data_IF_089738062904
#
_entry.id   IF_089738062904
#
_cell.length_a   1.000
_cell.length_b   1.000
_cell.length_c   1.000
_cell.angle_alpha   90.00
_cell.angle_beta   90.00
_cell.angle_gamma   90.00
#
_symmetry.space_group_name_H-M   'P 1'
#
loop_
_entity.id
_entity.type
_entity.pdbx_description
1 polymer ?
#
# COMPACT_ATOMS: atom_id res chain seq x y z
N UNK A 1 -9.05 31.29 -8.13
CA UNK A 1 -7.71 30.59 -8.65
C UNK A 1 -7.92 29.28 -9.79
N UNK A 2 -7.87 29.28 -10.64
CA UNK A 2 -7.93 28.25 -12.05
C UNK A 2 -6.89 26.94 -11.36
N UNK A 3 -7.37 25.83 -11.77
CA UNK A 3 -6.95 24.72 -11.29
C UNK A 3 -5.83 24.60 -12.35
N UNK A 4 -5.00 24.04 -12.34
CA UNK A 4 -3.73 24.27 -12.80
C UNK A 4 -3.94 23.01 -13.83
N UNK A 5 -3.64 23.14 -15.31
CA UNK A 5 -4.22 22.48 -15.77
C UNK A 5 -2.97 20.78 -15.91
N UNK A 6 -3.36 20.12 -16.67
CA UNK A 6 -2.74 18.59 -16.99
C UNK A 6 -1.63 18.47 -17.60
N UNK A 7 -0.20 18.34 -17.00
CA UNK A 7 0.81 18.49 -17.17
C UNK A 7 1.51 16.94 -18.64
N UNK A 8 1.72 16.68 -18.94
CA UNK A 8 2.42 16.04 -20.36
C UNK A 8 1.52 14.76 -20.35
N UNK A 9 0.33 15.16 -20.99
CA UNK A 9 -0.69 14.46 -20.86
C UNK A 9 -1.02 13.80 -19.73
N UNK A 10 -0.51 13.75 -18.41
CA UNK A 10 -0.86 13.35 -17.49
C UNK A 10 -2.08 13.51 -16.86
N UNK A 11 -2.68 12.34 -15.68
CA UNK A 11 -4.09 12.69 -14.70
C UNK A 11 -3.16 14.20 -13.53
N UNK A 12 -2.09 14.23 -13.78
CA UNK A 12 -1.52 15.21 -13.09
C UNK A 12 -1.22 16.36 -12.81
N UNK A 13 -1.98 17.46 -12.15
CA UNK A 13 -1.53 18.85 -12.69
C UNK A 13 -1.10 19.52 -11.47
N UNK A 14 0.41 20.30 -11.40
CA UNK A 14 0.99 20.79 -10.52
C UNK A 14 1.25 22.36 -11.06
N UNK A 15 1.23 23.24 -10.04
CA UNK A 15 1.67 24.66 -10.41
C UNK A 15 2.88 24.67 -10.70
N UNK A 16 2.30 26.29 -11.49
CA UNK A 16 3.94 26.49 -13.14
C UNK A 16 5.27 26.48 -11.84
N UNK A 17 5.17 27.02 -10.56
CA UNK A 17 6.43 27.28 -9.90
C UNK A 17 6.94 25.64 -9.17
N UNK A 18 6.06 24.90 -9.21
CA UNK A 18 6.52 23.28 -8.82
C UNK A 18 6.91 22.77 -9.67
N UNK A 19 6.47 22.94 -10.89
CA UNK A 19 6.67 22.00 -12.30
C UNK A 19 8.10 22.93 -12.48
N UNK A 20 8.80 23.71 -11.99
CA UNK A 20 10.16 24.40 -12.97
C UNK A 20 10.76 23.90 -12.07
N UNK A 21 10.75 24.02 -10.24
CA UNK A 21 11.17 23.14 -9.32
C UNK A 21 11.95 21.71 -9.90
N UNK A 22 10.67 20.92 -9.76
CA UNK A 22 11.13 19.64 -10.10
C UNK A 22 11.35 19.30 -11.78
N UNK A 23 11.38 20.26 -12.56
CA UNK A 23 12.37 19.76 -13.84
C UNK A 23 13.89 20.26 -13.78
N UNK A 24 13.85 21.20 -12.60
CA UNK A 24 15.40 21.92 -12.26
C UNK A 24 15.85 20.51 -11.85
N UNK A 25 15.42 19.69 -10.51
CA UNK A 25 16.21 18.83 -9.59
C UNK A 25 16.16 17.77 -9.75
N UNK A 26 15.15 17.73 -10.88
CA UNK A 26 14.63 15.79 -11.21
C UNK A 26 14.68 15.02 -12.82
N UNK A 27 15.34 16.22 -13.58
CA UNK A 27 15.41 15.86 -14.98
C UNK A 27 14.61 15.97 -15.08
N UNK A 28 13.87 15.20 -17.08
CA UNK A 28 13.17 15.63 -17.83
C UNK A 28 11.30 15.63 -16.91
N UNK A 29 10.50 16.61 -16.72
CA UNK A 29 9.34 16.24 -16.01
C UNK A 29 8.57 15.55 -16.73
N UNK A 30 8.13 15.45 -17.61
CA UNK A 30 7.47 14.45 -18.17
C UNK A 30 7.83 13.28 -17.87
N UNK A 31 8.73 12.49 -17.67
CA UNK A 31 9.31 11.31 -17.32
C UNK A 31 9.10 10.63 -16.30
N UNK A 32 9.31 11.69 -15.08
CA UNK A 32 8.71 11.73 -14.02
C UNK A 32 7.24 11.73 -13.26
N UNK A 33 6.27 12.41 -14.50
CA UNK A 33 5.20 12.27 -13.97
C UNK A 33 4.41 10.93 -14.37
N UNK A 34 5.16 10.56 -15.44
CA UNK A 34 4.56 9.36 -16.46
C UNK A 34 5.20 7.82 -15.51
N UNK A 35 6.16 8.08 -14.55
CA UNK A 35 6.86 7.15 -13.54
C UNK A 35 5.82 7.16 -12.57
N UNK A 36 5.46 8.51 -11.38
CA UNK A 36 4.68 8.50 -10.77
C UNK A 36 2.80 7.99 -10.97
N UNK A 37 2.88 7.95 -12.20
CA UNK A 37 1.36 7.51 -12.29
C UNK A 37 1.44 5.73 -12.67
N UNK A 38 2.56 5.15 -12.35
CA UNK A 38 2.89 3.60 -12.46
C UNK A 38 2.98 3.08 -11.38
N UNK A 39 2.35 2.22 -10.56
CA UNK A 39 2.85 1.35 -9.71
C UNK A 39 4.17 0.50 -10.03
N UNK A 40 5.22 0.52 -8.67
CA UNK A 40 6.30 0.43 -8.87
C UNK A 40 6.28 -1.57 -9.69
N UNK A 41 7.04 -2.06 -10.72
CA UNK A 41 7.15 -2.93 -10.92
C UNK A 41 7.61 -3.90 -10.01
N UNK A 42 7.77 -4.01 -8.92
CA UNK A 42 8.09 -4.83 -7.80
C UNK A 42 7.32 -4.44 -6.60
N UNK A 43 6.47 -5.95 -6.29
CA UNK A 43 5.37 -5.67 -4.86
C UNK A 43 6.53 -6.40 -3.89
N UNK A 44 6.40 -5.03 -2.88
CA UNK A 44 7.44 -5.43 -1.79
C UNK A 44 7.15 -6.12 -0.31
N UNK A 45 7.36 -6.96 -0.14
CA UNK A 45 6.85 -6.75 1.62
C UNK A 45 8.45 -7.39 2.36
N UNK A 46 8.16 -6.91 3.82
CA UNK A 46 8.65 -7.41 4.86
C UNK A 46 8.60 -8.73 5.95
N UNK A 47 9.65 -9.30 5.49
CA UNK A 47 9.44 -10.94 6.24
C UNK A 47 9.41 -10.78 7.74
N UNK A 48 8.86 -10.79 8.43
CA UNK A 48 8.84 -10.63 10.08
C UNK A 48 9.75 -11.91 10.99
N UNK A 49 10.88 -11.52 10.73
CA UNK A 49 12.37 -12.17 11.23
C UNK A 49 11.88 -12.62 12.83
N UNK A 50 11.27 -11.93 13.72
CA UNK A 50 11.08 -12.26 14.75
C UNK A 50 10.00 -13.51 15.04
N UNK A 51 9.18 -13.88 14.11
CA UNK A 51 8.56 -14.85 13.99
C UNK A 51 8.80 -15.93 12.93
N UNK A 52 9.63 -16.08 11.84
CA UNK A 52 9.37 -16.94 10.80
C UNK A 52 11.02 -16.69 10.12
N UNK A 53 11.75 -17.45 9.92
CA UNK A 53 13.19 -17.13 9.19
C UNK A 53 12.55 -16.91 7.52
N UNK A 54 13.32 -16.60 6.37
CA UNK A 54 12.79 -16.17 5.43
C UNK A 54 12.88 -17.45 4.52
N UNK A 55 13.48 -18.05 4.21
CA UNK A 55 13.57 -19.51 3.50
C UNK A 55 12.07 -20.16 3.85
N UNK A 56 11.90 -20.20 5.16
CA UNK A 56 10.41 -21.12 5.74
C UNK A 56 9.71 -20.53 4.97
N UNK A 57 9.28 -18.96 4.98
CA UNK A 57 8.34 -18.40 4.49
C UNK A 57 8.13 -18.04 2.99
N UNK A 58 9.20 -18.48 2.47
CA UNK A 58 9.47 -18.13 0.99
C UNK A 58 8.72 -19.38 0.22
N UNK A 59 9.03 -21.01 1.48
CA UNK A 59 8.49 -22.19 1.36
C UNK A 59 7.18 -22.19 1.76
N UNK A 60 6.57 -21.42 2.26
CA UNK A 60 4.76 -21.59 2.86
C UNK A 60 4.23 -20.61 1.48
N UNK A 61 4.98 -19.74 0.94
CA UNK A 61 4.38 -18.97 -0.50
C UNK A 61 4.21 -19.72 -1.73
N UNK A 62 5.23 -20.35 -1.36
CA UNK A 62 5.76 -21.75 -2.96
C UNK A 62 4.37 -22.55 -2.55
N UNK A 63 4.23 -23.05 -1.34
CA UNK A 63 2.96 -23.97 -0.86
C UNK A 63 1.03 -23.34 -1.66
N UNK A 64 1.08 -22.49 -1.72
CA UNK A 64 0.09 -21.47 -2.25
C UNK A 64 -0.02 -21.35 -3.52
N UNK A 65 1.43 -21.72 -4.05
CA UNK A 65 1.66 -20.70 -6.08
C UNK A 65 1.81 -19.45 -5.99
N UNK A 66 2.68 -19.08 -4.82
CA UNK A 66 3.13 -17.45 -4.75
C UNK A 66 4.65 -17.72 -4.89
N UNK A 67 5.25 -17.09 -5.97
CA UNK A 67 6.54 -17.25 -5.94
C UNK A 67 7.01 -15.60 -5.76
N UNK A 68 7.89 -15.28 -4.49
CA UNK A 68 8.47 -14.17 -3.94
C UNK A 68 10.21 -14.76 -4.11
N UNK A 69 10.89 -13.57 -4.62
CA UNK A 69 12.30 -13.11 -4.49
C UNK A 69 12.47 -12.54 -3.75
N UNK A 70 13.93 -13.13 -2.72
CA UNK A 70 15.06 -11.73 -1.82
C UNK A 70 14.96 -11.28 -2.58
N UNK A 71 15.38 -9.80 -2.15
CA UNK A 71 16.11 -8.70 -2.83
C UNK A 71 17.50 -8.64 -2.52
N UNK A 72 17.81 -8.05 -3.14
CA UNK A 72 19.86 -8.12 -3.49
C UNK A 72 20.53 -7.64 -2.27
N UNK A 73 20.03 -6.66 -1.77
CA UNK A 73 20.33 -5.85 -0.38
C UNK A 73 19.73 -5.91 1.04
N UNK A 74 18.72 -6.34 1.06
CA UNK A 74 17.94 -6.60 2.16
C UNK A 74 17.27 -7.73 2.62
N UNK A 75 17.73 -8.74 3.43
CA UNK A 75 18.06 -10.14 3.33
C UNK A 75 16.15 -10.42 4.04
N UNK A 76 15.58 -9.23 4.69
CA UNK A 76 14.54 -9.75 5.47
C UNK A 76 13.09 -9.22 3.68
N UNK A 77 13.75 -8.62 3.08
CA UNK A 77 12.69 -8.08 2.06
C UNK A 77 12.65 -8.94 0.66
N UNK A 78 11.59 -9.52 0.35
CA UNK A 78 11.09 -10.47 -0.77
C UNK A 78 10.19 -9.32 -1.67
N UNK A 79 10.01 -9.97 -3.15
CA UNK A 79 9.34 -9.18 -4.16
C UNK A 79 8.64 -9.90 -4.99
N UNK A 80 7.64 -9.49 -5.25
CA UNK A 80 7.01 -10.35 -6.48
C UNK A 80 6.45 -9.27 -7.46
N UNK A 81 6.83 -9.97 -8.81
CA UNK A 81 6.62 -8.89 -9.90
C UNK A 81 5.36 -8.56 -9.87
N UNK A 82 5.09 -7.16 -10.54
CA UNK A 82 4.01 -6.50 -10.67
C UNK A 82 3.79 -6.78 -11.82
N UNK A 83 2.45 -6.92 -12.31
CA UNK A 83 2.63 -7.86 -14.19
C UNK A 83 1.19 -6.46 -14.69
N UNK A 84 1.67 -6.36 -16.03
CA UNK A 84 1.35 -5.31 -16.63
C UNK A 84 1.91 -4.28 -16.93
N UNK A 85 1.10 -3.02 -17.84
CA UNK A 85 -0.27 -2.92 -17.13
C UNK A 85 -0.76 -3.62 -18.64
N UNK A 86 -1.91 -4.19 -17.94
CA UNK A 86 -2.66 -5.14 -18.85
C UNK A 86 -3.67 -4.59 -19.63
N UNK A 87 -4.22 -4.79 -20.95
CA UNK A 87 -5.03 -4.07 -21.72
C UNK A 87 -6.48 -4.67 -21.85
N UNK A 88 -7.36 -3.89 -21.32
CA UNK A 88 -8.52 -3.85 -21.39
C UNK A 88 -9.54 -3.18 -22.53
N UNK A 89 -10.68 -3.43 -22.74
CA UNK A 89 -11.64 -2.32 -23.61
C UNK A 89 -13.02 -2.29 -22.17
N UNK A 90 -12.73 -1.12 -21.93
CA UNK A 90 -13.47 -0.46 -20.63
C UNK A 90 -15.51 0.04 -20.92
N UNK A 91 -16.07 -1.00 -20.49
CA UNK A 91 -17.14 -0.57 -20.93
C UNK A 91 -18.32 -0.75 -19.66
N UNK A 92 -19.40 -0.11 -19.19
CA UNK A 92 -20.29 -0.07 -18.32
C UNK A 92 -20.59 0.62 -17.23
N UNK A 93 -21.07 0.76 -16.73
CA UNK A 93 -21.72 2.01 -15.19
C UNK A 93 -20.08 2.37 -14.58
N UNK A 94 -20.01 3.76 -14.37
CA UNK A 94 -18.91 4.40 -13.69
C UNK A 94 -19.44 4.39 -12.05
N UNK A 95 -18.22 4.05 -11.26
CA UNK A 95 -17.89 3.90 -9.91
C UNK A 95 -16.96 4.33 -9.86
N UNK A 96 -16.92 5.48 -8.91
CA UNK A 96 -15.96 6.74 -8.48
C UNK A 96 -15.17 5.89 -7.02
N UNK A 97 -14.18 5.38 -6.63
CA UNK A 97 -13.00 4.80 -5.76
C UNK A 97 -12.37 6.52 -5.05
N UNK A 98 -12.69 6.45 -3.61
CA UNK A 98 -11.83 6.82 -2.72
C UNK A 98 -10.29 6.43 -3.21
N UNK A 99 -9.28 7.99 -2.80
CA UNK A 99 -7.84 7.53 -3.08
C UNK A 99 -7.02 6.48 -2.70
N UNK A 100 -7.75 5.79 -1.61
CA UNK A 100 -6.65 4.57 -1.17
C UNK A 100 -6.74 3.58 -2.00
N UNK A 101 -8.66 3.13 -1.99
CA UNK A 101 -9.34 2.46 -2.68
C UNK A 101 -9.04 2.31 -4.01
N UNK A 102 -8.38 3.07 -5.01
CA UNK A 102 -8.33 3.47 -6.67
C UNK A 102 -6.81 3.21 -6.46
N UNK A 103 -5.87 3.41 -5.35
CA UNK A 103 -4.47 2.47 -5.29
C UNK A 103 -4.57 0.64 -4.96
N UNK A 104 -5.54 0.52 -4.51
CA UNK A 104 -5.51 -0.45 -4.07
C UNK A 104 -6.36 -1.59 -5.09
N UNK A 105 -7.05 -1.03 -5.84
CA UNK A 105 -7.79 -1.87 -7.38
C UNK A 105 -7.09 -1.51 -8.62
N UNK A 106 -5.96 -0.58 -8.28
CA UNK A 106 -5.16 -0.19 -9.57
C UNK A 106 -4.08 -1.57 -9.86
N UNK A 107 -4.01 -2.07 -8.14
CA UNK A 107 -2.75 -3.47 -8.47
C UNK A 107 -3.99 -4.76 -7.91
N UNK A 108 -5.11 -4.26 -8.63
CA UNK A 108 -6.15 -5.90 -9.11
C UNK A 108 -7.12 -6.24 -7.39
N UNK A 109 -6.65 -5.34 -6.84
CA UNK A 109 -7.83 -5.71 -5.86
C UNK A 109 -8.82 -5.36 -5.94
N UNK A 110 -10.07 -5.92 -5.04
CA UNK A 110 -11.49 -6.39 -5.62
C UNK A 110 -11.66 -4.45 -4.70
N UNK A 111 -12.78 -4.14 -5.03
CA UNK A 111 -13.09 -2.68 -4.01
C UNK A 111 -14.12 -2.72 -3.06
N UNK A 112 -13.89 -2.35 -1.77
CA UNK A 112 -15.08 -2.75 -1.10
C UNK A 112 -15.70 -1.56 -0.73
N UNK A 113 -17.12 -1.89 -0.47
CA UNK A 113 -18.43 -0.25 -0.06
C UNK A 113 -17.89 1.03 0.47
N UNK A 114 -16.52 0.55 1.76
CA UNK A 114 -15.80 1.90 2.23
C UNK A 114 -15.06 2.87 1.44
N UNK A 115 -14.84 1.89 0.36
CA UNK A 115 -13.50 2.77 -0.77
C UNK A 115 -14.82 3.55 -1.86
N UNK A 116 -15.58 3.02 -1.96
CA UNK A 116 -16.79 3.78 -2.94
C UNK A 116 -17.60 5.27 -2.61
N UNK A 117 -17.11 6.16 -3.40
CA UNK A 117 -17.30 7.35 -3.04
C UNK A 117 -18.88 7.57 -4.05
N UNK A 118 -18.82 7.31 -5.04
CA UNK A 118 -19.73 7.38 -5.85
C UNK A 118 -20.28 6.19 -7.14
N UNK A 119 -21.67 5.98 -7.53
CA UNK A 119 -22.01 4.86 -7.71
C UNK A 119 -23.67 5.19 -8.62
N UNK A 120 -23.90 6.02 -9.00
CA UNK A 120 -25.36 5.90 -8.87
C UNK A 120 -26.36 4.95 -10.35
N UNK A 121 -26.77 4.36 -9.81
CA UNK A 121 -27.64 3.18 -10.74
C UNK A 121 -27.33 2.60 -11.00
N UNK A 122 -26.06 2.08 -10.51
CA UNK A 122 -25.48 0.71 -10.50
C UNK A 122 -26.21 -0.08 -9.73
N UNK A 123 -26.50 -1.17 -9.94
CA UNK A 123 -27.31 -2.65 -9.79
C UNK A 123 -26.29 -3.77 -9.60
N UNK A 124 -26.63 -4.76 -8.70
CA UNK A 124 -26.41 -5.64 -8.82
C UNK A 124 -25.90 -6.49 -9.93
N UNK A 125 -25.19 -7.14 -10.43
CA UNK A 125 -24.29 -7.87 -11.99
C UNK A 125 -24.51 -6.77 -12.80
N UNK A 126 -24.33 -4.93 -12.69
CA UNK A 126 -23.94 -4.52 -13.72
C UNK A 126 -22.29 -4.75 -14.10
N UNK A 127 -21.85 -4.97 -15.39
CA UNK A 127 -20.67 -4.28 -15.37
C UNK A 127 -19.91 -3.10 -15.37
N UNK A 128 -19.14 -2.81 -14.97
CA UNK A 128 -18.59 -1.55 -13.94
C UNK A 128 -17.01 -0.81 -14.76
N UNK A 129 -16.73 0.44 -14.35
CA UNK A 129 -15.37 0.53 -14.58
C UNK A 129 -15.25 1.49 -13.42
N UNK A 130 -14.77 1.28 -12.89
CA UNK A 130 -13.82 1.83 -11.41
C UNK A 130 -12.99 2.95 -11.89
N UNK A 131 -13.16 3.96 -11.23
CA UNK A 131 -12.27 5.19 -11.51
C UNK A 131 -11.99 5.99 -10.46
N UNK A 132 -10.83 6.40 -10.45
CA UNK A 132 -10.55 7.58 -9.08
C UNK A 132 -10.86 8.73 -9.22
N UNK A 133 -10.44 9.43 -8.35
CA UNK A 133 -11.77 10.53 -8.09
C UNK A 133 -11.13 12.06 -9.38
N UNK A 134 -10.24 11.31 -9.77
CA UNK A 134 -9.72 12.39 -10.78
C UNK A 134 -10.01 12.19 -12.33
N UNK A 135 -10.77 11.21 -12.36
CA UNK A 135 -11.02 10.27 -13.53
C UNK A 135 -10.62 9.26 -13.94
N UNK A 136 -9.57 9.30 -13.57
CA UNK A 136 -8.40 8.04 -14.39
C UNK A 136 -9.02 6.49 -14.17
N UNK A 137 -8.79 5.87 -14.98
CA UNK A 137 -9.35 4.44 -14.63
C UNK A 137 -7.90 3.83 -14.18
N UNK A 138 -9.33 2.61 -13.15
CA UNK A 138 -8.09 2.09 -11.95
C UNK A 138 -8.23 0.29 -12.48
N UNK A 139 -10.17 0.22 -12.74
CA UNK A 139 -10.11 -1.10 -13.43
C UNK A 139 -11.30 -1.10 -13.66
N UNK A 140 -11.79 -2.45 -13.98
CA UNK A 140 -13.07 -2.95 -14.84
C UNK A 140 -13.44 -4.25 -13.46
N UNK A 141 -15.06 -4.35 -13.61
CA UNK A 141 -15.46 -5.40 -13.06
C UNK A 141 -17.11 -5.74 -13.03
N UNK A 142 -17.56 -6.26 -12.14
CA UNK A 142 -18.64 -6.48 -11.87
C UNK A 142 -19.31 -6.40 -10.28
N UNK A 143 -20.77 -5.47 -10.45
CA UNK A 143 -20.90 -4.58 -8.79
C UNK A 143 -21.55 -6.31 -8.47
N UNK A 144 -21.35 -6.63 -7.05
CA UNK A 144 -22.03 -7.33 -6.39
C UNK A 144 -22.77 -6.65 -5.14
N UNK A 145 -22.65 -5.46 -5.48
CA UNK A 145 -23.76 -4.67 -4.71
C UNK A 145 -24.27 -3.17 -5.67
N UNK A 146 -25.66 -3.42 -5.08
CA UNK A 146 -26.68 -2.26 -5.67
C UNK A 146 -25.60 -0.55 -4.92
N UNK A 147 -26.16 0.54 -5.55
CA UNK A 147 -25.48 1.88 -5.35
C UNK A 147 -26.45 2.05 -3.69
N UNK A 148 -27.54 1.34 -3.83
CA UNK A 148 -28.57 1.91 -2.43
C UNK A 148 -27.59 1.10 -1.31
N UNK A 149 -27.09 -0.39 -1.71
CA UNK A 149 -26.51 -1.37 -0.97
C UNK A 149 -25.24 -0.53 -0.60
N UNK A 150 -24.10 -0.01 -1.48
CA UNK A 150 -22.79 0.16 -1.20
C UNK A 150 -22.65 1.51 -0.39
N UNK A 151 -23.56 2.39 -0.04
CA UNK A 151 -24.04 3.60 0.75
C UNK A 151 -24.50 3.67 2.02
N UNK A 152 -25.01 2.32 1.85
CA UNK A 152 -25.51 1.95 3.48
C UNK A 152 -24.62 1.31 3.90
N UNK A 153 -24.08 0.50 3.44
CA UNK A 153 -22.85 -0.65 3.98
C UNK A 153 -21.38 0.01 4.66
N UNK A 154 -20.81 -0.46 5.74
CA UNK A 154 -20.14 -0.13 6.28
C UNK A 154 -18.53 -0.82 6.52
N UNK A 155 -19.07 -2.07 5.33
CA UNK A 155 -18.04 -3.43 5.06
C UNK A 155 -18.82 -4.31 3.62
N UNK A 156 -17.85 -5.02 3.54
CA UNK A 156 -18.31 -5.40 2.50
C UNK A 156 -17.75 -5.37 0.73
N UNK A 157 -17.62 -6.38 0.31
CA UNK A 157 -17.23 -6.18 -1.10
C UNK A 157 -18.11 -5.42 -2.19
N UNK A 158 -18.20 -4.51 -2.73
CA UNK A 158 -18.70 -3.62 -3.82
C UNK A 158 -18.83 -4.18 -4.92
N UNK A 159 -17.42 -4.00 -5.31
CA UNK A 159 -16.90 -4.51 -6.95
C UNK A 159 -16.15 -5.75 -7.31
N UNK A 160 -16.62 -6.89 -7.52
CA UNK A 160 -15.30 -7.79 -7.90
C UNK A 160 -14.39 -7.58 -8.95
N UNK A 161 -13.21 -7.06 -9.63
CA UNK A 161 -12.64 -6.70 -10.49
C UNK A 161 -12.22 -8.26 -10.85
N UNK A 162 -12.72 -7.85 -12.30
CA UNK A 162 -12.50 -8.58 -13.54
C UNK A 162 -11.56 -8.11 -14.22
N UNK A 163 -11.35 -6.93 -14.71
CA UNK A 163 -10.18 -6.29 -15.60
C UNK A 163 -9.39 -5.75 -14.86
N UNK A 164 -8.41 -6.19 -14.01
CA UNK A 164 -7.26 -4.97 -13.64
C UNK A 164 -6.56 -4.68 -14.69
N UNK A 165 -6.01 -2.92 -14.49
CA UNK A 165 -4.62 -2.57 -15.06
C UNK A 165 -3.19 -3.20 -14.76
N UNK A 166 -3.42 -3.68 -13.39
CA UNK A 166 -2.22 -4.70 -13.24
C UNK A 166 -2.50 -5.27 -12.12
N UNK A 167 -1.89 -6.35 -12.04
CA UNK A 167 -1.50 -7.64 -10.94
C UNK A 167 -0.74 -8.25 -10.31
N UNK A 168 -0.99 -7.96 -8.87
CA UNK A 168 0.10 -8.45 -8.12
C UNK A 168 -0.76 -9.45 -7.12
N UNK A 169 0.09 -10.26 -6.06
CA UNK A 169 -0.77 -10.69 -4.80
C UNK A 169 -0.94 -9.58 -3.91
N UNK A 170 -2.17 -9.65 -3.35
CA UNK A 170 -2.92 -9.13 -2.47
C UNK A 170 -1.87 -9.19 -1.34
N UNK A 171 -1.52 -8.34 -0.28
CA UNK A 171 -1.00 -8.28 0.65
C UNK A 171 -1.15 -8.95 1.80
N UNK A 172 -2.37 -8.68 2.10
CA UNK A 172 -3.43 -8.84 3.40
C UNK A 172 -3.96 -10.16 3.29
N UNK A 173 -3.84 -11.01 2.09
CA UNK A 173 -4.16 -12.13 1.89
C UNK A 173 -2.61 -13.05 1.90
N UNK A 174 -1.84 -13.05 1.77
CA UNK A 174 -0.75 -13.69 2.25
C UNK A 174 -0.46 -14.69 3.43
N UNK A 175 -0.19 -15.92 3.50
CA UNK A 175 -0.03 -16.90 4.22
C UNK A 175 1.11 -16.25 5.63
N UNK A 176 -0.16 -16.11 6.74
CA UNK A 176 0.58 -15.76 7.83
C UNK A 176 0.16 -14.02 8.27
N UNK A 177 -0.40 -13.38 7.40
CA UNK A 177 -0.29 -11.89 7.10
C UNK A 177 -1.13 -11.50 8.69
N UNK A 178 -2.12 -12.25 8.84
CA UNK A 178 -2.90 -12.23 10.63
C UNK A 178 -2.05 -12.60 11.34
N UNK A 179 -1.14 -13.05 11.18
CA UNK A 179 -0.31 -13.81 12.52
C UNK A 179 1.02 -13.21 12.15
N UNK A 180 1.20 -12.22 11.37
CA UNK A 180 2.11 -11.13 11.32
C UNK A 180 3.43 -11.65 10.98
N UNK A 181 3.56 -12.93 10.62
CA UNK A 181 4.78 -13.21 9.87
C UNK A 181 5.08 -12.05 8.57
N UNK A 182 4.60 -11.59 8.03
CA UNK A 182 4.83 -10.54 6.79
C UNK A 182 4.38 -9.22 7.36
N UNK A 183 4.93 -7.77 6.71
CA UNK A 183 4.53 -6.68 6.54
C UNK A 183 4.50 -6.41 5.10
N UNK A 184 3.50 -5.51 4.68
CA UNK A 184 3.37 -4.71 3.31
C UNK A 184 4.32 -3.81 3.63
N UNK A 185 5.56 -3.16 3.09
CA UNK A 185 6.28 -1.90 3.04
C UNK A 185 7.01 -1.60 1.74
N UNK A 186 7.64 -0.86 1.53
CA UNK A 186 8.28 -0.28 0.42
C UNK A 186 9.61 -1.10 0.85
N UNK A 187 10.85 -1.38 -0.09
CA UNK A 187 11.90 -1.47 -0.45
C UNK A 187 12.55 -0.13 0.45
N UNK A 188 12.16 1.33 0.05
CA UNK A 188 13.03 2.25 0.54
C UNK A 188 12.44 2.81 1.83
N UNK A 189 11.91 2.29 2.00
CA UNK A 189 10.96 2.59 3.44
C UNK A 189 11.89 1.00 4.74
N UNK A 190 12.27 -0.08 4.16
CA UNK A 190 13.22 -1.00 4.65
C UNK A 190 14.54 -0.61 4.42
N UNK A 191 14.95 0.15 3.26
CA UNK A 191 16.31 0.76 3.34
C UNK A 191 16.41 1.58 4.91
N UNK A 192 15.58 2.31 4.95
CA UNK A 192 15.70 3.69 6.53
C UNK A 192 16.18 2.54 7.97
N UNK A 193 15.40 1.55 7.85
CA UNK A 193 15.78 1.04 9.44
C UNK A 193 17.01 0.17 9.29
N UNK A 194 17.74 -0.15 7.90
CA UNK A 194 18.90 -0.58 7.67
C UNK A 194 20.02 0.05 7.98
N UNK A 195 19.43 1.67 7.14
CA UNK A 195 21.05 2.24 7.40
C UNK A 195 21.25 2.90 8.78
N UNK A 196 19.79 3.15 9.37
CA UNK A 196 20.19 3.08 10.93
C UNK A 196 21.08 2.03 11.75
N UNK A 197 20.57 0.97 10.91
CA UNK A 197 21.63 -0.65 11.38
C UNK A 197 21.61 -0.67 13.23
N UNK A 198 20.35 -0.54 13.67
CA UNK A 198 19.93 -1.04 15.16
C UNK A 198 20.65 -1.67 15.68
N UNK A 199 21.11 -1.57 16.81
CA UNK A 199 21.80 -2.77 17.49
C UNK A 199 21.06 -2.87 19.18
N UNK A 200 21.34 -4.30 19.93
CA UNK A 200 20.69 -4.74 20.90
C UNK A 200 21.57 -3.59 21.89
N UNK A 201 21.15 -3.28 23.24
CA UNK A 201 21.02 -2.40 24.13
C UNK A 201 20.85 -0.35 23.85
N UNK A 202 20.55 -0.09 22.37
CA UNK A 202 20.12 0.80 22.22
C UNK A 202 18.68 1.65 22.30
N UNK A 203 18.74 2.61 23.16
CA UNK A 203 17.66 3.63 23.34
C UNK A 203 17.57 3.97 21.67
N UNK A 204 16.01 3.95 21.00
CA UNK A 204 15.74 4.51 19.53
C UNK A 204 14.35 5.06 19.80
N UNK A 205 14.18 6.12 19.74
CA UNK A 205 13.25 6.91 19.24
C UNK A 205 12.52 7.53 17.84
N UNK A 206 11.30 6.47 17.64
CA UNK A 206 10.89 6.87 16.21
C UNK A 206 9.31 8.22 16.48
N UNK A 207 9.95 9.28 16.06
CA UNK A 207 9.09 10.46 16.73
C UNK A 207 7.52 10.29 15.58
N UNK A 208 7.64 9.81 14.43
CA UNK A 208 6.34 9.83 13.56
C UNK A 208 6.27 8.14 13.32
N UNK A 209 5.74 7.26 14.52
CA UNK A 209 5.56 5.71 14.09
C UNK A 209 4.71 5.11 13.34
N UNK A 210 3.56 6.01 13.57
CA UNK A 210 2.23 5.44 13.03
C UNK A 210 2.43 5.10 11.75
N UNK A 211 2.09 4.32 10.77
CA UNK A 211 1.10 3.04 11.08
C UNK A 211 1.93 1.80 11.88
N UNK A 212 3.54 2.02 12.10
CA UNK A 212 4.28 1.00 12.52
C UNK A 212 5.61 0.29 11.83
N UNK A 213 5.29 0.66 10.36
CA UNK A 213 6.59 -0.15 10.10
C UNK A 213 7.56 0.23 9.66
N UNK A 214 8.14 1.55 9.95
CA UNK A 214 9.45 1.32 10.22
C UNK A 214 9.93 1.25 11.88
N UNK A 215 8.98 1.57 12.78
CA UNK A 215 9.40 1.07 14.45
C UNK A 215 9.49 -0.35 14.46
N UNK A 216 8.37 -0.94 13.52
CA UNK A 216 8.59 -2.63 13.52
C UNK A 216 9.42 -3.18 13.09
N UNK A 217 10.32 -2.51 12.26
CA UNK A 217 11.49 -2.97 11.45
C UNK A 217 12.74 -2.88 11.97
N UNK A 218 12.90 -1.76 12.72
CA UNK A 218 14.21 -1.08 13.91
C UNK A 218 13.58 -2.25 15.13
N UNK A 219 12.57 -2.75 15.73
CA UNK A 219 12.43 -3.62 16.58
C UNK A 219 12.62 -5.12 16.07
N UNK A 220 12.60 -5.48 14.77
CA UNK A 220 12.99 -6.79 14.29
C UNK A 220 14.73 -6.83 14.29
N UNK A 221 15.14 -5.48 14.07
CA UNK A 221 16.65 -5.85 13.85
C UNK A 221 17.43 -5.41 14.81
N UNK A 222 17.24 -5.07 15.99
CA UNK A 222 17.68 -4.47 17.51
C UNK A 222 17.50 -5.50 18.36
N UNK A 223 16.31 -6.33 18.29
CA UNK A 223 16.16 -7.53 19.30
C UNK A 223 15.55 -6.31 20.63
N UNK A 224 14.93 -7.66 21.43
CA UNK A 224 14.49 -7.37 22.52
C UNK A 224 15.19 -6.22 23.42
N UNK A 225 16.74 -6.71 23.78
CA UNK A 225 17.55 -5.53 24.23
C UNK A 225 17.37 -4.01 24.08
N UNK A 226 16.95 -3.93 23.24
CA UNK A 226 17.13 -2.11 22.59
C UNK A 226 15.58 -1.87 23.51
N UNK A 227 16.15 -0.45 24.06
CA UNK A 227 14.61 0.19 24.33
C UNK A 227 14.17 1.16 23.23
N UNK A 228 13.01 1.11 22.57
CA UNK A 228 12.16 1.56 21.84
C UNK A 228 10.96 2.26 22.20
N UNK A 229 11.17 3.47 21.83
CA UNK A 229 10.00 4.19 21.84
C UNK A 229 9.20 4.89 20.43
N UNK A 230 8.05 4.81 20.53
CA UNK A 230 7.81 4.76 19.14
C UNK A 230 6.48 6.20 19.68
N UNK A 231 6.61 7.24 18.95
CA UNK A 231 5.61 8.68 19.52
C UNK A 231 4.88 8.67 18.33
N UNK A 232 3.74 9.13 18.50
CA UNK A 232 2.50 9.62 17.18
C UNK A 232 1.70 10.26 17.81
N UNK A 233 0.69 11.11 16.60
CA UNK A 233 -0.50 11.74 17.26
C UNK A 233 -1.64 10.86 18.21
N UNK A 234 -2.18 11.37 19.07
CA UNK A 234 -2.99 10.35 19.90
C UNK A 234 -4.25 9.33 19.14
N UNK A 235 -4.49 9.94 17.71
CA UNK A 235 -5.34 9.57 17.07
C UNK A 235 -4.98 8.25 16.06
N UNK A 236 -3.64 8.13 16.21
CA UNK A 236 -2.97 7.24 15.60
C UNK A 236 -2.67 6.03 16.11
N UNK A 237 -2.67 5.98 17.35
CA UNK A 237 -1.47 5.16 18.91
C UNK A 237 -2.50 4.09 18.45
N UNK A 238 -3.54 3.99 18.43
CA UNK A 238 -5.00 3.13 18.39
C UNK A 238 -3.84 2.01 17.63
N UNK A 239 -4.17 2.08 16.45
CA UNK A 239 -3.80 1.14 15.01
C UNK A 239 -2.35 0.63 14.78
N UNK A 240 -1.03 1.97 15.42
CA UNK A 240 0.33 1.68 15.96
C UNK A 240 0.63 0.01 17.08
N UNK A 241 -0.04 0.39 17.69
CA UNK A 241 -0.20 -0.74 18.95
C UNK A 241 -0.57 -1.95 18.24
N UNK A 242 -1.92 -1.95 17.40
CA UNK A 242 -2.51 -3.04 17.04
C UNK A 242 -1.39 -3.70 15.98
N UNK A 243 -0.60 -3.02 15.22
CA UNK A 243 0.71 -3.42 14.00
C UNK A 243 1.62 -3.46 14.90
N UNK A 244 1.95 -3.19 15.81
CA UNK A 244 3.28 -4.02 16.97
C UNK A 244 2.80 -5.08 17.46
N UNK A 245 1.93 -5.23 18.39
CA UNK A 245 1.00 -6.31 18.56
C UNK A 245 1.15 -7.44 17.40
N UNK A 246 0.53 -7.13 16.51
CA UNK A 246 0.38 -8.17 15.48
C UNK A 246 1.99 -8.68 15.00
N UNK A 247 2.64 -7.74 14.66
CA UNK A 247 4.21 -7.50 14.53
C UNK A 247 5.08 -8.76 15.73
N UNK A 248 4.56 -8.97 16.70
CA UNK A 248 5.28 -9.23 17.81
C UNK A 248 5.90 -8.41 18.42
N UNK A 249 6.01 -7.17 18.39
CA UNK A 249 6.65 -6.28 19.27
C UNK A 249 6.11 -5.11 19.47
N UNK A 250 5.20 -5.80 20.53
CA UNK A 250 4.70 -5.33 21.53
C UNK A 250 4.87 -4.49 22.87
N UNK A 251 6.58 -4.82 23.08
CA UNK A 251 7.69 -4.49 24.07
C UNK A 251 7.86 -3.03 23.31
N UNK A 252 7.87 -2.47 22.51
CA UNK A 252 8.18 -1.18 21.93
C UNK A 252 7.08 -0.14 22.31
N UNK A 253 7.48 0.83 23.33
CA UNK A 253 7.24 1.80 24.09
C UNK A 253 6.06 2.40 23.40
N UNK A 254 5.11 2.81 23.03
CA UNK A 254 4.34 3.78 22.52
C UNK A 254 3.58 5.00 23.44
N UNK A 255 4.03 6.11 22.85
CA UNK A 255 3.66 7.07 23.69
C UNK A 255 2.51 7.89 22.51
N UNK A 256 1.38 8.65 23.04
CA UNK A 256 0.50 9.91 22.28
C UNK A 256 1.53 10.71 22.26
N UNK A 257 1.66 11.76 21.68
CA UNK A 257 1.99 13.31 22.32
C UNK A 257 2.23 13.83 20.44
N UNK A 258 2.23 15.29 20.63
CA UNK A 258 2.56 15.97 19.16
C UNK A 258 4.48 15.98 19.29
N UNK A 259 4.38 16.01 18.18
CA UNK A 259 5.58 15.13 17.33
C UNK A 259 6.36 16.10 16.96
#
# INVERSE_FOLDING_TARGET
MTSPAPLCGTSIAYDAGLAEVLEASSGPLCSLLASLERPPPRLYVRVNTLKVGVDRYLEMLRGVGLEFRVDEDIPEAIWHPVEGPLSWEFRGKRVVADKVASESVLMGSDLYAPGVVYARGVERGDEVVIVAPNGRIVGGGVAVMSWREMRRAGRGLAVRVTKPIYRAPRVSELPGFREGLVYGQSVTSMYVARALDPRPGWVVVDLNAAPGGKVSHVAQLAGREAVIVAIDRPSKVGRLRETLERLGAAWVRVVGGDS
#
